data_IF_471927315781
#
_entry.id   IF_471927315781
#
_cell.length_a   1.000
_cell.length_b   1.000
_cell.length_c   1.000
_cell.angle_alpha   90.00
_cell.angle_beta   90.00
_cell.angle_gamma   90.00
#
_symmetry.space_group_name_H-M   'P 1'
#
loop_
_entity.id
_entity.type
_entity.pdbx_description
1 polymer ?
#
# COMPACT_ATOMS: atom_id res chain seq x y z
N UNK A 1 -7.78 -2.80 3.64
CA UNK A 1 -7.30 -1.51 3.26
C UNK A 1 -6.40 -1.72 1.81
N UNK A 2 -6.38 -1.36 0.48
CA UNK A 2 -5.84 -1.00 -0.55
C UNK A 2 -5.26 0.17 -0.79
N UNK A 3 -3.67 0.02 -1.37
CA UNK A 3 -3.18 0.81 -1.69
C UNK A 3 -2.62 1.98 -0.71
N UNK A 4 -3.18 3.08 -0.83
CA UNK A 4 -3.08 4.48 0.11
C UNK A 4 -3.86 3.86 1.50
N UNK A 5 -5.07 3.00 0.89
CA UNK A 5 -5.96 2.80 1.92
C UNK A 5 -5.62 1.84 2.83
N UNK A 6 -4.73 0.96 2.30
CA UNK A 6 -3.44 0.02 3.70
C UNK A 6 -3.12 0.86 4.44
N UNK A 7 -2.40 1.72 4.15
CA UNK A 7 -1.50 2.72 4.97
C UNK A 7 -2.59 3.46 5.81
N UNK A 8 -3.68 3.82 5.29
CA UNK A 8 -5.18 4.52 6.54
C UNK A 8 -5.14 3.31 7.65
N UNK A 9 -5.40 2.23 7.18
CA UNK A 9 -5.79 0.76 7.98
C UNK A 9 -4.85 0.67 9.14
N UNK A 10 -3.53 0.49 8.31
CA UNK A 10 -2.67 0.43 9.21
C UNK A 10 -2.52 1.41 10.71
N UNK A 11 -2.50 3.29 10.02
CA UNK A 11 -2.76 3.64 10.67
C UNK A 11 -3.96 3.65 11.88
N UNK A 12 -4.90 3.75 11.45
CA UNK A 12 -6.12 3.14 11.92
C UNK A 12 -5.95 2.29 13.43
N UNK A 13 -5.37 1.15 12.58
CA UNK A 13 -4.90 0.15 13.68
C UNK A 13 -4.23 0.41 14.90
N UNK A 14 -3.04 1.20 14.39
CA UNK A 14 -2.45 1.82 15.68
C UNK A 14 -3.15 2.85 16.62
N UNK A 15 -3.60 3.69 16.19
CA UNK A 15 -4.13 4.98 17.18
C UNK A 15 -5.78 4.22 17.43
N UNK A 16 -6.85 2.99 16.85
CA UNK A 16 -7.80 2.81 17.46
C UNK A 16 -7.93 1.28 17.14
N UNK A 17 -6.39 0.30 18.55
CA UNK A 17 -6.61 -0.86 18.40
C UNK A 17 -7.75 -1.41 18.68
N UNK A 18 -8.69 -1.28 19.85
CA UNK A 18 -9.89 -1.36 20.43
C UNK A 18 -11.17 -1.69 19.64
N UNK A 19 -10.93 -1.21 18.28
CA UNK A 19 -11.68 -0.89 17.33
C UNK A 19 -11.56 -2.41 15.79
N UNK A 20 -10.31 -3.03 16.10
CA UNK A 20 -9.77 -3.85 15.14
C UNK A 20 -9.12 -4.88 15.72
N UNK A 21 -10.37 -5.85 14.62
CA UNK A 21 -10.44 -7.55 15.48
C UNK A 21 -9.52 -7.79 13.88
N UNK A 22 -9.33 -7.39 13.05
CA UNK A 22 -8.25 -8.47 11.97
C UNK A 22 -7.89 -7.36 11.10
N UNK A 23 -6.27 -7.44 10.45
CA UNK A 23 -6.03 -6.31 9.75
C UNK A 23 -5.97 -7.17 8.34
N UNK A 24 -6.62 -6.44 6.90
CA UNK A 24 -6.28 -6.96 5.65
C UNK A 24 -5.39 -5.58 4.96
N UNK A 25 -4.61 -5.85 4.36
CA UNK A 25 -3.34 -5.07 3.50
C UNK A 25 -3.23 -5.43 1.89
N UNK A 26 -3.93 -4.69 1.50
CA UNK A 26 -3.91 -5.08 -0.31
C UNK A 26 -3.08 -4.16 -1.00
N UNK A 27 -1.48 -4.75 -1.23
CA UNK A 27 -0.66 -3.62 -1.94
C UNK A 27 -0.94 -2.36 -1.46
N UNK A 28 -0.38 -2.56 -0.26
CA UNK A 28 -0.31 -1.29 0.63
C UNK A 28 0.68 -0.37 0.96
N UNK A 29 0.32 1.23 0.67
CA UNK A 29 1.10 1.85 0.83
C UNK A 29 1.62 2.08 2.49
N UNK A 30 2.89 2.79 2.88
CA UNK A 30 3.41 3.10 4.07
C UNK A 30 4.31 1.91 4.67
N UNK A 31 4.55 0.47 3.64
CA UNK A 31 5.53 -0.03 4.24
C UNK A 31 7.04 0.56 3.98
N UNK A 32 7.52 1.19 2.90
CA UNK A 32 9.01 1.93 2.89
C UNK A 32 8.43 3.08 1.68
N UNK A 33 9.77 3.58 1.11
CA UNK A 33 9.95 5.52 0.81
C UNK A 33 9.11 4.68 -1.04
N UNK A 34 9.25 3.30 -1.28
CA UNK A 34 9.41 3.03 -2.94
C UNK A 34 7.98 3.03 -3.06
N UNK A 35 7.36 3.83 -4.38
CA UNK A 35 6.52 3.99 -4.81
C UNK A 35 6.44 4.23 -6.55
N UNK A 36 5.88 4.03 -7.07
CA UNK A 36 5.93 4.20 -8.67
C UNK A 36 6.54 5.32 -9.05
N UNK A 37 7.09 5.95 -9.91
CA UNK A 37 6.87 7.23 -10.38
C UNK A 37 6.13 8.36 -10.98
N UNK A 38 5.04 7.66 -11.41
CA UNK A 38 4.36 8.51 -11.80
C UNK A 38 3.09 9.14 -10.75
N UNK A 39 3.36 8.47 -9.50
CA UNK A 39 3.11 9.16 -8.27
C UNK A 39 3.55 10.16 -7.84
N UNK A 40 5.29 10.06 -7.56
CA UNK A 40 6.00 11.01 -7.51
C UNK A 40 6.18 12.25 -8.39
N UNK A 41 5.41 11.82 -9.53
CA UNK A 41 5.43 12.96 -10.48
C UNK A 41 4.10 13.81 -10.51
N UNK A 42 2.86 13.00 -10.20
CA UNK A 42 1.42 13.60 -9.47
C UNK A 42 1.84 14.00 -8.30
N UNK A 43 2.43 14.13 -7.34
CA UNK A 43 2.20 15.06 -5.85
C UNK A 43 2.99 16.06 -6.19
N UNK A 44 3.52 16.42 -7.13
CA UNK A 44 4.43 17.47 -7.85
C UNK A 44 3.06 18.81 -7.63
N UNK A 45 4.14 20.20 -7.39
CA UNK A 45 2.88 21.15 -7.36
C UNK A 45 1.55 21.54 -8.53
N UNK A 46 2.35 21.05 -10.07
CA UNK A 46 1.76 20.85 -11.18
C UNK A 46 0.75 19.85 -11.17
N UNK A 47 0.57 18.77 -10.19
CA UNK A 47 -0.10 17.48 -10.98
C UNK A 47 -1.38 17.52 -10.64
N UNK A 48 -1.70 19.02 -10.07
CA UNK A 48 -3.53 19.17 -10.16
C UNK A 48 -4.08 19.83 -10.81
N UNK A 49 -2.84 20.82 -11.59
CA UNK A 49 -3.50 21.54 -12.81
C UNK A 49 -2.95 20.95 -14.11
N UNK A 50 -2.64 19.15 -13.90
CA UNK A 50 -1.98 18.45 -14.88
C UNK A 50 -3.32 17.43 -15.37
N UNK A 51 -4.00 17.13 -13.80
CA UNK A 51 -5.37 16.72 -13.53
C UNK A 51 -6.67 17.28 -14.19
N UNK A 52 -6.44 18.17 -14.28
CA UNK A 52 -7.45 19.19 -14.42
C UNK A 52 -7.64 19.50 -16.44
N UNK A 53 -6.33 18.87 -16.75
CA UNK A 53 -6.49 18.79 -18.53
C UNK A 53 -7.36 17.65 -18.48
N UNK A 54 -7.68 16.82 -17.70
CA UNK A 54 -8.37 15.69 -17.90
C UNK A 54 -9.60 15.87 -18.15
N UNK A 55 -10.11 17.07 -17.82
CA UNK A 55 -11.43 17.67 -17.75
C UNK A 55 -11.89 17.97 -19.24
N UNK A 56 -10.75 18.44 -20.11
CA UNK A 56 -10.63 18.94 -21.40
C UNK A 56 -11.47 17.32 -22.54
N UNK A 57 -12.58 17.84 -23.27
CA UNK A 57 -13.28 16.95 -23.90
C UNK A 57 -12.32 15.74 -24.68
N UNK A 58 -11.27 16.42 -25.24
CA UNK A 58 -10.50 15.50 -25.97
C UNK A 58 -9.34 14.89 -25.57
N UNK A 59 -8.84 15.17 -24.25
CA UNK A 59 -7.95 14.73 -23.30
C UNK A 59 -7.93 13.30 -22.59
N UNK A 60 -9.00 13.33 -22.29
CA UNK A 60 -9.45 12.18 -21.55
C UNK A 60 -9.53 10.64 -22.39
N UNK A 61 -10.24 11.24 -23.62
CA UNK A 61 -10.57 10.17 -24.71
C UNK A 61 -9.33 9.83 -25.49
N UNK A 62 -8.49 10.72 -25.62
CA UNK A 62 -6.74 10.34 -26.00
C UNK A 62 -6.08 9.46 -25.23
N UNK A 63 -5.87 9.99 -23.95
CA UNK A 63 -5.11 9.15 -22.95
C UNK A 63 -6.22 7.86 -22.82
N UNK A 64 -7.36 7.60 -22.84
CA UNK A 64 -7.45 5.90 -23.05
C UNK A 64 -7.24 5.24 -23.98
N UNK A 65 -7.37 6.04 -25.13
CA UNK A 65 -7.05 5.13 -26.50
C UNK A 65 -5.38 5.05 -26.80
N UNK A 66 -4.60 5.95 -25.98
CA UNK A 66 -3.08 5.79 -26.19
C UNK A 66 -2.94 4.84 -25.08
N UNK A 67 -4.13 4.33 -23.90
CA UNK A 67 -3.56 3.51 -22.93
C UNK A 67 -4.19 2.19 -23.62
N UNK A 68 -4.80 1.94 -24.64
CA UNK A 68 -5.57 0.58 -24.83
C UNK A 68 -4.04 0.39 -25.73
N UNK A 69 -3.81 1.49 -26.79
CA UNK A 69 -2.58 1.14 -27.99
C UNK A 69 -1.07 0.52 -27.17
N UNK A 70 -0.98 1.25 -25.64
CA UNK A 70 -0.02 0.65 -24.75
C UNK A 70 0.17 -0.56 -24.34
N UNK A 71 -1.35 -0.95 -23.44
CA UNK A 71 -1.95 -2.07 -23.31
C UNK A 71 -1.75 -3.12 -24.22
N UNK A 72 -1.94 -3.12 -25.15
CA UNK A 72 -1.93 -3.83 -26.28
C UNK A 72 -0.41 -4.42 -26.74
N UNK A 73 0.20 -3.34 -26.88
CA UNK A 73 1.88 -3.46 -26.97
C UNK A 73 2.18 -4.11 -26.19
N UNK A 74 2.33 -3.50 -24.67
CA UNK A 74 2.79 -4.33 -23.50
C UNK A 74 2.52 -5.94 -23.17
N UNK A 75 1.17 -5.77 -23.57
CA UNK A 75 0.60 -7.04 -23.08
C UNK A 75 -0.06 -7.19 -21.31
N UNK A 76 0.05 -7.94 -20.97
CA UNK A 76 -0.53 -8.64 -19.30
C UNK A 76 1.07 -8.23 -18.62
N UNK A 77 1.72 -7.51 -19.15
CA UNK A 77 3.34 -7.51 -18.42
C UNK A 77 3.26 -6.35 -17.62
N UNK A 78 3.91 -5.88 -16.37
CA UNK A 78 4.27 -4.55 -15.88
C UNK A 78 2.78 -3.43 -16.03
N UNK A 79 3.23 -2.29 -16.36
CA UNK A 79 2.09 -1.14 -16.44
C UNK A 79 0.81 -1.85 -17.09
N UNK A 80 1.18 -2.59 -18.30
CA UNK A 80 -0.02 -2.77 -19.09
C UNK A 80 -1.17 -3.65 -18.35
N UNK A 81 -1.24 -4.44 -17.19
CA UNK A 81 -1.73 -5.52 -16.50
C UNK A 81 -2.88 -4.33 -15.71
N UNK A 82 -2.18 -3.09 -14.81
CA UNK A 82 -2.80 -2.25 -14.17
C UNK A 82 -3.48 -1.36 -14.68
N UNK A 83 -3.13 -1.09 -16.43
CA UNK A 83 -4.11 0.02 -16.86
C UNK A 83 -5.01 0.01 -16.95
N UNK A 84 -6.51 -0.77 -17.08
CA UNK A 84 -7.09 -0.82 -17.52
C UNK A 84 -8.17 -0.20 -15.77
N UNK A 85 -7.62 -0.56 -14.55
CA UNK A 85 -7.86 0.01 -13.77
C UNK A 85 -7.52 1.16 -13.32
N UNK A 86 -6.50 1.48 -13.60
CA UNK A 86 -5.84 3.00 -13.71
C UNK A 86 -6.47 4.42 -14.56
N UNK A 87 -6.90 3.26 -16.10
CA UNK A 87 -8.12 3.85 -16.80
C UNK A 87 -9.10 4.74 -15.84
N UNK A 88 -9.38 3.35 -15.17
CA UNK A 88 -11.19 3.38 -14.52
C UNK A 88 -10.83 4.52 -13.36
N UNK A 89 -9.77 4.65 -12.86
CA UNK A 89 -9.35 5.40 -11.91
C UNK A 89 -9.48 7.24 -12.28
N UNK A 90 -8.94 7.28 -13.72
CA UNK A 90 -8.79 8.40 -14.34
C UNK A 90 -9.83 9.20 -15.02
N UNK A 91 -10.82 8.25 -15.19
CA UNK A 91 -12.23 8.55 -15.54
C UNK A 91 -13.36 9.51 -14.89
N UNK A 92 -13.20 8.94 -13.65
CA UNK A 92 -13.54 9.55 -12.37
C UNK A 92 -12.98 10.94 -11.88
N UNK A 93 -11.69 11.02 -11.90
CA UNK A 93 -10.84 12.30 -11.70
C UNK A 93 -11.38 13.88 -12.24
N UNK A 94 -11.72 13.86 -13.44
CA UNK A 94 -12.43 14.72 -13.94
C UNK A 94 -13.32 15.73 -12.82
N UNK A 95 -13.82 15.04 -11.98
CA UNK A 95 -14.66 15.39 -11.37
C UNK A 95 -13.93 16.43 -10.61
N UNK A 96 -14.15 17.85 -10.15
CA UNK A 96 -13.52 18.91 -9.36
C UNK A 96 -13.28 17.94 -7.74
N UNK A 97 -14.06 17.82 -7.18
CA UNK A 97 -14.01 17.27 -5.41
C UNK A 97 -13.10 16.05 -5.49
N UNK A 98 -13.57 14.82 -6.72
CA UNK A 98 -12.02 14.15 -6.56
C UNK A 98 -11.21 14.20 -6.74
N UNK A 99 -10.85 15.21 -7.86
CA UNK A 99 -9.22 15.90 -8.51
C UNK A 99 -8.65 16.18 -7.29
N UNK A 100 -9.66 17.04 -6.43
CA UNK A 100 -8.98 17.88 -5.08
C UNK A 100 -8.36 17.09 -4.34
N UNK A 101 -9.48 16.19 -3.94
CA UNK A 101 -9.55 14.87 -2.97
C UNK A 101 -8.41 14.10 -3.03
N UNK A 102 -8.35 13.88 -4.40
CA UNK A 102 -7.02 12.71 -4.80
C UNK A 102 -5.96 13.27 -4.58
N UNK A 103 -5.56 15.01 -5.25
CA UNK A 103 -4.48 15.70 -4.94
C UNK A 103 -4.00 15.67 -3.96
N UNK A 104 -4.59 16.45 -2.85
CA UNK A 104 -4.74 16.77 -1.68
C UNK A 104 -4.43 15.28 -0.72
N UNK A 105 -4.76 14.41 -1.20
CA UNK A 105 -4.44 13.04 -0.16
C UNK A 105 -2.80 12.35 -0.59
N UNK A 106 -2.81 12.55 -2.03
CA UNK A 106 -1.42 12.12 -3.01
C UNK A 106 -0.25 13.23 -2.09
N UNK A 107 -0.22 14.08 -2.22
CA UNK A 107 0.53 15.52 -1.24
C UNK A 107 0.75 14.75 -0.27
N UNK A 108 -0.30 14.61 0.74
CA UNK A 108 0.46 14.06 2.16
C UNK A 108 1.03 12.89 2.50
N UNK A 109 0.92 12.13 1.35
CA UNK A 109 1.69 10.96 1.80
C UNK A 109 2.57 10.45 0.83
N UNK A 110 2.79 11.44 -0.31
CA UNK A 110 3.61 11.11 -1.15
C UNK A 110 4.50 12.78 -1.83
N UNK A 111 5.75 12.48 -1.94
CA UNK A 111 6.48 13.60 -2.10
C UNK A 111 7.59 12.80 -3.73
N UNK A 112 8.53 13.85 -4.32
CA UNK A 112 9.30 13.63 -5.32
C UNK A 112 10.48 12.57 -4.86
N UNK A 113 10.70 11.84 -3.42
CA UNK A 113 11.12 11.16 -3.11
C UNK A 113 10.59 9.59 -3.26
N UNK A 114 9.54 9.62 -2.45
CA UNK A 114 8.74 8.86 -2.55
C UNK A 114 8.02 8.91 -1.05
N UNK A 115 7.03 7.57 -0.73
CA UNK A 115 6.25 7.73 0.24
C UNK A 115 6.99 8.85 1.69
N UNK A 116 5.72 9.61 1.99
CA UNK A 116 6.57 10.39 3.23
C UNK A 116 6.11 9.65 4.49
N UNK A 117 5.10 8.92 4.60
CA UNK A 117 4.80 8.13 5.75
C UNK A 117 5.20 6.88 5.57
N UNK A 118 5.97 5.98 6.33
CA UNK A 118 6.14 4.90 6.12
C UNK A 118 5.98 4.53 7.92
N UNK A 119 5.43 2.97 8.59
CA UNK A 119 4.98 2.48 9.08
C UNK A 119 5.53 1.43 9.75
N UNK A 120 6.44 0.78 8.96
CA UNK A 120 7.52 -0.46 9.33
C UNK A 120 7.87 -0.22 10.83
N UNK A 121 8.34 1.26 11.07
CA UNK A 121 8.97 1.25 12.81
C UNK A 121 7.49 1.05 13.84
N UNK A 122 6.46 1.27 13.30
CA UNK A 122 5.33 0.46 14.33
C UNK A 122 4.72 -0.52 14.21
N UNK A 123 5.32 -1.22 13.03
CA UNK A 123 4.36 -2.90 12.92
C UNK A 123 4.37 -3.28 14.19
N UNK A 124 5.06 -3.40 15.00
CA UNK A 124 5.03 -4.01 16.40
C UNK A 124 3.88 -3.76 17.45
N UNK A 125 3.11 -2.83 17.25
CA UNK A 125 1.66 -2.75 17.65
C UNK A 125 0.67 -3.69 16.95
N UNK A 126 0.68 -4.09 16.14
CA UNK A 126 -0.07 -5.33 15.43
C UNK A 126 0.35 -6.74 15.79
N UNK A 127 0.73 -6.81 17.07
CA UNK A 127 1.38 -7.86 17.23
C UNK A 127 0.11 -8.66 17.96
N UNK A 128 -1.07 -8.06 18.84
CA UNK A 128 -2.28 -9.09 19.05
C UNK A 128 -3.34 -9.19 17.93
N UNK A 129 -3.08 -8.37 16.73
CA UNK A 129 -3.76 -8.18 15.81
C UNK A 129 -3.79 -9.22 14.70
N UNK A 130 -4.74 -9.92 14.67
CA UNK A 130 -4.46 -11.03 12.93
C UNK A 130 -4.22 -10.24 11.68
N UNK A 131 -2.97 -10.43 10.94
CA UNK A 131 -2.60 -10.01 10.06
C UNK A 131 -2.58 -10.19 8.80
N UNK A 132 -3.42 -9.96 7.89
CA UNK A 132 -3.21 -10.77 6.21
C UNK A 132 -2.56 -9.91 5.34
N UNK A 133 -1.68 -10.18 4.35
CA UNK A 133 -1.31 -9.58 3.46
C UNK A 133 -1.14 -9.98 2.38
N UNK A 134 -1.93 -9.15 1.32
CA UNK A 134 -2.27 -10.00 -0.49
C UNK A 134 -2.14 -9.09 -0.95
N UNK A 135 -0.80 -9.57 -2.24
CA UNK A 135 0.13 -8.56 -3.10
C UNK A 135 0.24 -9.14 -4.27
N UNK A 136 -0.13 -8.65 -5.58
CA UNK A 136 0.59 -8.86 -6.55
C UNK A 136 1.84 -8.96 -7.08
N UNK A 137 2.35 -10.24 -7.57
CA UNK A 137 3.81 -10.75 -7.78
C UNK A 137 4.22 -9.52 -8.70
N UNK A 138 3.22 -8.99 -10.03
CA UNK A 138 3.74 -7.77 -10.89
C UNK A 138 3.28 -6.20 -10.45
N UNK A 139 3.17 -6.49 -9.00
CA UNK A 139 2.97 -5.06 -8.64
C UNK A 139 3.68 -3.97 -8.95
N UNK A 140 3.95 -3.20 -9.95
CA UNK A 140 4.30 -1.83 -10.45
C UNK A 140 4.58 -0.62 -9.76
N UNK A 141 3.07 -0.43 -9.09
CA UNK A 141 2.67 0.73 -8.25
C UNK A 141 3.53 0.77 -7.05
N UNK A 142 3.30 -0.49 -5.94
CA UNK A 142 4.04 -0.68 -4.76
C UNK A 142 4.55 -2.33 -5.19
N UNK A 143 6.12 -2.28 -5.01
CA UNK A 143 6.53 -3.48 -5.74
C UNK A 143 6.61 -4.69 -4.62
N UNK A 144 6.06 -5.64 -4.89
CA UNK A 144 5.87 -6.68 -4.27
C UNK A 144 7.12 -7.24 -3.03
N UNK A 145 8.24 -6.42 -3.23
CA UNK A 145 9.30 -6.73 -2.54
C UNK A 145 8.94 -6.15 -0.52
N UNK A 146 8.08 -5.06 -0.93
CA UNK A 146 6.97 -4.45 0.37
C UNK A 146 6.51 -5.45 1.44
N UNK A 147 5.51 -6.28 0.16
CA UNK A 147 5.06 -7.44 0.92
C UNK A 147 5.85 -8.27 1.89
N UNK A 148 7.24 -8.55 1.59
CA UNK A 148 8.00 -9.38 2.16
C UNK A 148 8.72 -8.42 3.82
N UNK A 149 9.11 -7.60 2.90
CA UNK A 149 9.22 -6.42 4.49
C UNK A 149 8.54 -6.12 5.33
N UNK A 150 6.96 -6.18 5.07
CA UNK A 150 6.14 -5.54 6.09
C UNK A 150 5.50 -7.34 6.83
N UNK A 151 5.89 -8.37 6.19
CA UNK A 151 5.64 -9.74 6.92
C UNK A 151 6.81 -9.80 7.79
N UNK A 152 8.19 -9.72 7.63
CA UNK A 152 9.34 -9.82 8.11
C UNK A 152 9.50 -9.06 9.10
N UNK A 153 8.33 -7.76 9.43
CA UNK A 153 8.42 -6.72 10.50
C UNK A 153 7.13 -7.14 11.32
N UNK A 154 6.03 -7.83 11.12
CA UNK A 154 4.63 -8.70 11.54
C UNK A 154 4.92 -9.96 11.42
N UNK A 155 5.57 -10.82 12.02
CA UNK A 155 6.10 -12.63 12.35
C UNK A 155 4.58 -13.38 12.47
N UNK A 156 3.86 -12.49 12.78
CA UNK A 156 2.56 -13.50 12.93
C UNK A 156 1.52 -13.58 11.92
N UNK A 157 1.97 -12.28 11.37
CA UNK A 157 1.12 -11.81 9.20
C UNK A 157 1.56 -13.72 8.25
N UNK A 158 0.06 -13.51 7.69
CA UNK A 158 0.06 -14.01 6.70
C UNK A 158 0.15 -13.59 5.55
N UNK A 159 0.84 -13.73 4.60
CA UNK A 159 1.15 -13.57 3.69
C UNK A 159 1.03 -14.52 2.27
N UNK A 160 0.33 -13.46 1.27
CA UNK A 160 -0.37 -14.71 0.06
C UNK A 160 -0.16 -13.31 -1.01
N UNK A 161 1.31 -14.38 -2.08
CA UNK A 161 1.47 -13.64 -3.50
C UNK A 161 0.40 -14.14 -4.60
N UNK A 162 -0.25 -13.25 -5.35
CA UNK A 162 -0.74 -13.61 -6.51
C UNK A 162 0.01 -13.28 -7.83
N UNK A 163 0.29 -14.47 -8.16
CA UNK A 163 1.84 -14.66 -9.00
C UNK A 163 1.25 -14.00 -10.13
N UNK A 164 -0.25 -13.88 -11.11
CA UNK A 164 -0.60 -13.36 -12.07
C UNK A 164 -1.45 -12.04 -12.03
N UNK A 165 -0.93 -11.65 -10.53
CA UNK A 165 -1.75 -9.81 -10.55
C UNK A 165 -0.67 -9.12 -10.66
N UNK A 166 -1.02 -7.70 -10.83
CA UNK A 166 -0.94 -6.56 -10.75
C UNK A 166 -1.29 -5.62 -9.33
N UNK A 167 -1.41 -4.78 -9.18
CA UNK A 167 -1.61 -3.73 -8.37
C UNK A 167 -2.95 -4.21 -7.76
N UNK A 168 -4.18 -4.72 -8.71
CA UNK A 168 -5.55 -5.29 -8.20
C UNK A 168 -5.77 -6.45 -8.04
N UNK A 169 -5.11 -7.18 -7.00
CA UNK A 169 -5.65 -8.74 -7.14
C UNK A 169 -6.81 -8.71 -7.16
N UNK A 170 -7.82 -8.50 -6.49
CA UNK A 170 -9.22 -8.46 -6.24
C UNK A 170 -9.75 -8.34 -7.82
N UNK A 171 -9.31 -7.63 -8.29
CA UNK A 171 -9.92 -7.89 -10.08
C UNK A 171 -9.60 -8.51 -10.96
N UNK A 172 -8.03 -9.00 -10.71
CA UNK A 172 -7.34 -9.91 -11.29
C UNK A 172 -7.40 -11.45 -11.51
N UNK A 173 -7.58 -11.82 -9.98
CA UNK A 173 -8.63 -12.84 -9.32
C UNK A 173 -9.47 -12.88 -7.95
N UNK A 174 -10.55 -12.92 -8.38
CA UNK A 174 -11.55 -12.32 -7.68
C UNK A 174 -12.23 -13.71 -6.21
N UNK A 175 -12.02 -14.70 -7.00
CA UNK A 175 -12.46 -15.61 -6.53
C UNK A 175 -11.76 -16.60 -5.45
N UNK A 176 -10.18 -15.96 -6.04
CA UNK A 176 -9.05 -16.62 -4.86
C UNK A 176 -8.46 -15.65 -4.07
N UNK A 177 -9.04 -14.51 -4.55
CA UNK A 177 -9.19 -12.90 -3.62
C UNK A 177 -10.01 -13.58 -2.42
N UNK A 178 -11.60 -13.49 -2.47
CA UNK A 178 -12.42 -14.03 -1.62
C UNK A 178 -12.05 -15.51 -0.62
N UNK A 179 -11.15 -16.17 -1.35
CA UNK A 179 -11.12 -17.96 -0.67
C UNK A 179 -9.84 -17.31 -0.18
N UNK A 180 -9.08 -16.22 -0.26
CA UNK A 180 -7.91 -16.07 0.54
C UNK A 180 -8.51 -15.30 1.89
N UNK A 181 -9.55 -13.83 1.80
CA UNK A 181 -9.73 -13.70 2.69
C UNK A 181 -10.69 -14.27 3.31
N UNK A 182 -11.95 -15.06 2.85
CA UNK A 182 -12.36 -15.99 3.98
C UNK A 182 -11.33 -17.56 4.86
N UNK A 183 -10.53 -17.68 4.20
CA UNK A 183 -10.13 -18.28 5.36
C UNK A 183 -9.32 -18.02 5.59
N UNK A 184 -8.63 -17.00 5.84
CA UNK A 184 -7.92 -15.46 6.77
C UNK A 184 -9.01 -15.42 8.11
N UNK A 185 -10.20 -14.90 7.90
CA UNK A 185 -11.54 -15.02 8.73
C UNK A 185 -11.71 -16.42 9.90
N UNK A 186 -11.88 -17.46 8.79
CA UNK A 186 -12.16 -18.72 9.62
C UNK A 186 -10.97 -19.42 10.48
N UNK A 187 -9.79 -19.07 9.94
CA UNK A 187 -8.27 -19.38 10.65
C UNK A 187 -8.33 -18.55 12.03
N UNK A 188 -8.47 -17.37 12.09
CA UNK A 188 -8.06 -16.33 12.99
C UNK A 188 -9.30 -16.73 14.19
N UNK A 189 -8.62 -15.77 15.24
CA UNK A 189 -9.58 -15.58 16.13
C UNK A 189 -9.70 -13.94 16.39
N UNK A 190 -10.67 -13.33 16.70
CA UNK A 190 -10.72 -11.57 16.63
C UNK A 190 -9.87 -11.46 17.44
N UNK A 191 -8.94 -10.41 17.52
CA UNK A 191 -7.85 -9.57 18.98
C UNK A 191 -9.04 -9.11 19.54
N UNK A 192 -8.65 -9.01 20.71
CA UNK A 192 -9.08 -8.86 21.96
C UNK A 192 -8.24 -7.57 22.79
N UNK A 193 -9.07 -6.41 22.64
CA UNK A 193 -8.06 -5.41 23.14
C UNK A 193 -8.21 -5.34 24.57
N UNK A 194 -6.22 -5.68 24.45
CA UNK A 194 -5.62 -5.60 25.99
C UNK A 194 -5.04 -3.99 26.52
N UNK A 195 -5.80 -2.59 27.18
CA UNK A 195 -5.15 -1.94 27.34
C UNK A 195 -3.53 -2.07 28.50
N UNK A 196 -3.41 -3.05 28.95
CA UNK A 196 -2.18 -3.32 29.78
C UNK A 196 -1.14 -3.84 28.71
N UNK A 197 -1.48 -4.71 28.03
CA UNK A 197 -0.61 -5.13 27.04
C UNK A 197 0.10 -4.07 26.13
N UNK A 198 -1.26 -3.34 25.39
CA UNK A 198 -0.30 -2.11 24.53
C UNK A 198 0.46 -1.18 25.24
N UNK A 199 0.20 -1.03 26.23
CA UNK A 199 0.87 -0.15 27.41
C UNK A 199 2.58 -0.82 27.42
N UNK A 200 2.15 -2.04 27.77
CA UNK A 200 3.75 -2.35 27.52
C UNK A 200 4.15 -2.69 26.36
N UNK A 201 3.53 -3.07 24.91
CA UNK A 201 4.11 -2.82 24.06
C UNK A 201 4.40 -1.23 23.41
N UNK A 202 3.88 -0.32 23.79
CA UNK A 202 4.20 0.90 24.08
C UNK A 202 5.79 1.57 24.39
N UNK A 203 5.89 0.81 25.56
CA UNK A 203 7.37 1.00 25.93
C UNK A 203 8.11 0.43 26.00
N UNK A 204 8.01 -0.89 25.55
CA UNK A 204 9.11 -2.06 25.04
C UNK A 204 9.93 -1.72 23.74
N UNK A 205 8.86 -0.73 22.75
CA UNK A 205 9.19 -0.26 21.24
C UNK A 205 9.28 -1.96 20.57
N UNK A 206 10.17 -1.58 19.86
CA UNK A 206 10.46 -2.57 18.78
C UNK A 206 11.13 -3.66 19.48
N UNK A 207 10.53 -4.69 19.21
CA UNK A 207 11.37 -5.97 20.37
C UNK A 207 12.31 -6.56 18.77
N UNK A 208 13.82 -6.80 19.75
CA UNK A 208 14.31 -7.74 19.31
C UNK A 208 14.27 -8.61 18.36
N UNK A 209 13.39 -9.57 18.78
CA UNK A 209 12.81 -10.47 18.51
C UNK A 209 12.05 -9.91 16.75
N UNK A 210 11.35 -8.72 16.61
CA UNK A 210 10.59 -8.54 15.51
C UNK A 210 11.82 -8.33 14.05
N UNK A 211 12.88 -8.09 14.75
CA UNK A 211 14.43 -7.78 13.82
C UNK A 211 15.18 -9.01 13.33
N UNK A 212 14.37 -10.38 13.83
CA UNK A 212 15.15 -11.55 13.77
C UNK A 212 14.99 -11.98 12.09
N UNK A 213 14.05 -11.33 11.26
CA UNK A 213 14.47 -12.29 10.31
C UNK A 213 15.95 -11.98 9.58
N UNK A 214 15.97 -12.55 8.21
CA UNK A 214 17.27 -12.94 7.70
C UNK A 214 17.88 -11.31 7.65
N UNK A 215 19.49 -11.67 7.53
CA UNK A 215 20.36 -10.54 8.09
C UNK A 215 19.73 -9.47 6.52
N UNK A 216 19.34 -9.59 5.79
CA UNK A 216 19.01 -8.52 4.80
C UNK A 216 17.73 -7.98 4.90
N UNK A 217 17.11 -8.74 5.75
CA UNK A 217 15.60 -8.24 6.02
C UNK A 217 16.19 -7.02 7.32
N UNK A 218 16.95 -7.21 7.61
CA UNK A 218 17.18 -6.60 9.30
C UNK A 218 18.22 -5.15 8.46
N UNK A 219 19.36 -5.55 7.67
CA UNK A 219 19.43 -4.50 7.04
C UNK A 219 18.89 -3.30 6.48
N UNK A 220 17.48 -3.82 5.29
CA UNK A 220 16.81 -3.07 5.08
C UNK A 220 15.63 -2.44 6.01
N UNK A 221 15.23 -3.11 6.77
CA UNK A 221 14.71 -2.05 8.32
C UNK A 221 15.28 -1.08 8.64
N UNK A 222 16.73 -1.25 8.92
CA UNK A 222 17.54 -0.60 9.64
C UNK A 222 17.71 0.83 8.24
N UNK A 223 18.34 0.55 7.09
CA UNK A 223 18.66 1.73 5.98
C UNK A 223 16.72 2.26 6.12
N UNK A 224 15.80 2.11 5.77
CA UNK A 224 14.39 2.52 6.33
C UNK A 224 14.26 3.23 7.03
N UNK A 225 14.86 2.45 8.18
CA UNK A 225 14.37 3.75 9.69
C UNK A 225 15.55 4.65 9.44
N UNK A 226 16.72 4.34 9.15
CA UNK A 226 18.01 5.51 9.19
C UNK A 226 18.04 6.45 8.25
N UNK A 227 17.14 6.37 6.66
CA UNK A 227 16.83 6.91 5.83
C UNK A 227 15.71 8.18 5.93
N UNK A 228 15.16 7.57 7.20
CA UNK A 228 14.41 8.81 7.92
C UNK A 228 14.59 9.80 9.00
N UNK A 229 15.91 9.27 9.53
CA UNK A 229 16.87 10.25 10.71
C UNK A 229 17.21 11.34 9.67
N UNK A 230 17.78 10.85 8.79
CA UNK A 230 18.60 11.78 7.96
C UNK A 230 17.85 12.89 6.82
N UNK A 231 16.20 12.64 6.89
CA UNK A 231 15.47 13.33 6.16
C UNK A 231 15.11 14.55 7.21
N UNK A 232 15.17 14.57 8.42
CA UNK A 232 14.85 15.36 9.59
C UNK A 232 15.85 16.57 9.93
N UNK A 233 16.86 16.27 9.30
CA UNK A 233 18.33 17.29 9.75
C UNK A 233 18.30 18.20 8.45
#
# INVERSE_FOLDING_TARGET
GHSLGGGVAMQFAYQFPQLVERLILVGSGGVTKDVHVALRVASLPMGGEALALLRLPMVLPAVQLAGQVVGAVLGSRGLGRDLPDVLRILRDLPEPTASSAFTRTLRAVVDWRGQVVTMLDRCYLTESVPVQLIWGENDVVIPVAHAQMAHAAMPGSQLEIFERSGHFPFHDDPDRFVEVVQQFVDSTRPAEYDHVALRQLLRAGISEGALSGSVDTRVAVLDAMGADERSAT
#
